data_IF_363037577392
#
_entry.id   IF_363037577392
#
_cell.length_a   1.000
_cell.length_b   1.000
_cell.length_c   1.000
_cell.angle_alpha   90.00
_cell.angle_beta   90.00
_cell.angle_gamma   90.00
#
_symmetry.space_group_name_H-M   'P 1'
#
loop_
_entity.id
_entity.type
_entity.pdbx_description
1 polymer ?
#
# COMPACT_ATOMS: atom_id res chain seq x y z
N UNK A 1 16.59 -8.38 -14.74
CA UNK A 1 16.59 -7.46 -13.60
C UNK A 1 16.47 -7.73 -12.88
N UNK A 2 16.81 -7.47 -11.38
CA UNK A 2 16.31 -8.12 -9.83
C UNK A 2 14.93 -7.38 -9.79
N UNK A 3 13.98 -7.82 -9.21
CA UNK A 3 12.49 -7.88 -9.13
C UNK A 3 12.33 -6.94 -7.99
N UNK A 4 13.30 -7.31 -6.73
CA UNK A 4 13.87 -6.14 -5.75
C UNK A 4 13.93 -4.84 -5.73
N UNK A 5 14.93 -4.58 -6.46
CA UNK A 5 15.62 -3.73 -6.99
C UNK A 5 14.35 -2.70 -7.82
N UNK A 6 13.58 -3.77 -8.67
CA UNK A 6 12.79 -3.11 -9.57
C UNK A 6 11.41 -2.19 -8.32
N UNK A 7 11.07 -3.10 -7.65
CA UNK A 7 9.63 -2.81 -6.77
C UNK A 7 10.15 -1.60 -5.68
N UNK A 8 11.34 -1.85 -5.47
CA UNK A 8 12.15 -0.75 -4.02
C UNK A 8 12.08 0.58 -5.29
N UNK A 9 12.66 0.21 -6.27
CA UNK A 9 12.46 1.62 -7.59
C UNK A 9 11.34 1.90 -7.40
N UNK A 10 9.85 1.61 -7.95
CA UNK A 10 8.66 1.86 -7.78
C UNK A 10 8.32 2.62 -6.90
N UNK A 11 8.70 1.47 -5.90
CA UNK A 11 8.10 2.56 -4.32
C UNK A 11 8.57 4.10 -4.18
N UNK A 12 9.52 3.81 -4.39
CA UNK A 12 10.47 5.20 -4.40
C UNK A 12 10.09 6.14 -5.47
N UNK A 13 9.44 5.60 -6.20
CA UNK A 13 9.00 7.04 -7.83
C UNK A 13 7.79 6.99 -7.07
N UNK A 14 7.36 6.42 -6.59
CA UNK A 14 5.76 6.54 -6.43
C UNK A 14 5.63 7.48 -5.13
N UNK A 15 6.34 7.64 -4.21
CA UNK A 15 6.48 8.44 -3.39
C UNK A 15 6.93 10.19 -3.89
N UNK A 16 7.79 9.88 -4.78
CA UNK A 16 8.24 11.42 -4.82
C UNK A 16 7.27 11.60 -6.02
N UNK A 17 6.55 10.90 -6.90
CA UNK A 17 5.42 11.77 -7.66
C UNK A 17 4.41 12.31 -6.59
N UNK A 18 3.70 11.72 -5.58
CA UNK A 18 2.67 12.09 -4.35
C UNK A 18 3.56 13.24 -4.20
N UNK A 19 4.67 13.58 -3.58
CA UNK A 19 5.22 14.50 -2.88
C UNK A 19 4.92 15.95 -4.11
N UNK A 20 5.51 15.48 -5.33
CA UNK A 20 5.69 16.25 -6.52
C UNK A 20 3.62 17.19 -6.80
N UNK A 21 3.32 16.11 -6.50
CA UNK A 21 1.97 16.36 -6.81
C UNK A 21 1.40 17.08 -5.56
N UNK A 22 1.66 17.03 -4.06
CA UNK A 22 1.48 18.04 -2.96
C UNK A 22 1.83 19.25 -3.32
N UNK A 23 3.19 19.35 -3.78
CA UNK A 23 3.68 20.41 -4.20
C UNK A 23 2.89 20.94 -5.39
N UNK A 24 2.70 20.91 -6.08
CA UNK A 24 1.45 21.89 -7.09
C UNK A 24 0.24 21.69 -6.30
N UNK A 25 -0.40 20.86 -5.47
CA UNK A 25 -1.77 21.88 -4.90
C UNK A 25 -0.91 23.01 -3.94
N UNK A 26 -0.14 22.60 -3.74
CA UNK A 26 0.21 23.59 -2.32
C UNK A 26 0.30 24.79 -3.00
N UNK A 27 1.32 25.20 -4.36
CA UNK A 27 1.25 26.30 -5.16
C UNK A 27 -0.29 26.59 -5.78
N UNK A 28 -1.11 25.84 -5.92
CA UNK A 28 -2.59 26.01 -6.39
C UNK A 28 -1.99 25.67 -8.30
N UNK A 29 -1.28 24.86 -8.67
CA UNK A 29 -0.94 24.90 -9.56
C UNK A 29 -1.51 23.44 -10.34
N UNK A 30 -1.98 22.38 -9.25
CA UNK A 30 -2.56 21.09 -9.09
C UNK A 30 -3.49 21.20 -10.68
N UNK A 31 -3.68 20.31 -11.83
CA UNK A 31 -4.37 20.41 -12.50
C UNK A 31 -5.54 18.90 -11.93
N UNK A 32 -6.54 18.96 -12.49
CA UNK A 32 -7.59 17.88 -12.46
C UNK A 32 -7.38 16.10 -11.91
N UNK A 33 -5.90 16.05 -12.89
CA UNK A 33 -5.28 14.96 -13.15
C UNK A 33 -4.73 14.95 -12.43
N UNK A 34 -3.85 15.54 -11.95
CA UNK A 34 -2.59 15.84 -10.62
C UNK A 34 -3.39 15.33 -9.30
N UNK A 35 -4.45 16.11 -8.96
CA UNK A 35 -5.45 15.47 -8.14
C UNK A 35 -6.11 14.31 -7.86
N UNK A 36 -6.43 13.76 -8.78
CA UNK A 36 -7.42 12.20 -8.91
C UNK A 36 -5.70 11.17 -8.89
N UNK A 37 -4.54 11.69 -9.78
CA UNK A 37 -3.51 10.83 -9.28
C UNK A 37 -2.65 11.06 -7.83
N UNK A 38 -2.97 11.67 -7.02
CA UNK A 38 -2.87 12.37 -6.05
C UNK A 38 -3.47 11.43 -4.82
N UNK A 39 -4.50 11.15 -5.42
CA UNK A 39 -5.65 10.22 -4.37
C UNK A 39 -5.03 8.53 -4.95
N UNK A 40 -4.70 8.34 -5.95
CA UNK A 40 -4.40 6.77 -5.63
C UNK A 40 -3.27 6.78 -5.51
N UNK A 41 -2.02 8.24 -5.54
CA UNK A 41 -1.03 7.23 -5.24
C UNK A 41 -0.99 7.22 -3.35
N UNK A 42 -1.72 8.03 -2.88
CA UNK A 42 -2.13 8.21 -1.54
C UNK A 42 -2.81 6.99 -1.41
N UNK A 43 -3.94 6.24 -1.73
CA UNK A 43 -4.41 4.82 -1.53
C UNK A 43 -3.06 3.70 -1.67
N UNK A 44 -2.46 3.93 -2.31
CA UNK A 44 -1.05 2.62 -3.02
C UNK A 44 -0.02 2.75 -1.54
N UNK A 45 0.27 3.85 -1.08
CA UNK A 45 1.26 4.27 -0.35
C UNK A 45 0.53 3.67 1.22
N UNK A 46 -0.71 4.49 1.34
CA UNK A 46 -0.76 3.39 2.83
C UNK A 46 -1.93 1.78 3.03
N UNK A 47 -1.89 1.55 1.10
CA UNK A 47 -1.78 -0.28 1.14
C UNK A 47 -0.35 -0.37 1.63
N UNK A 48 0.81 -0.40 0.97
CA UNK A 48 1.76 -0.43 1.18
C UNK A 48 2.09 -0.54 2.34
N UNK A 49 2.11 0.34 3.39
CA UNK A 49 2.39 0.67 4.84
C UNK A 49 1.95 -0.25 5.43
N UNK A 50 0.65 -0.54 4.90
CA UNK A 50 -0.06 -1.27 6.22
C UNK A 50 0.12 -2.70 6.00
N UNK A 51 0.66 -3.32 4.60
CA UNK A 51 1.30 -4.87 4.31
C UNK A 51 2.62 -4.92 4.90
N UNK A 52 3.13 -3.93 5.17
CA UNK A 52 4.69 -3.81 5.74
C UNK A 52 4.10 -3.84 7.60
N UNK A 53 3.56 -3.51 7.86
CA UNK A 53 3.25 -2.91 9.26
C UNK A 53 2.31 -4.63 9.52
N UNK A 54 1.86 -5.51 8.82
CA UNK A 54 0.40 -5.83 8.88
C UNK A 54 1.98 -7.49 8.92
N UNK A 55 3.19 -7.45 8.28
CA UNK A 55 4.06 -8.69 8.55
C UNK A 55 4.96 -8.85 9.55
N UNK A 56 5.12 -7.11 9.82
CA UNK A 56 5.91 -6.74 11.21
C UNK A 56 5.00 -7.51 12.32
N UNK A 57 3.60 -7.48 12.01
CA UNK A 57 2.91 -7.63 13.59
C UNK A 57 3.02 -9.09 13.93
N UNK A 58 2.89 -10.21 12.37
CA UNK A 58 3.04 -11.04 12.39
C UNK A 58 4.14 -11.86 12.67
N UNK A 59 5.00 -11.31 12.53
CA UNK A 59 6.82 -11.85 13.31
C UNK A 59 6.78 -11.59 14.72
N UNK A 60 6.59 -10.54 15.58
CA UNK A 60 5.86 -10.18 16.55
C UNK A 60 5.09 -11.41 17.24
N UNK A 61 4.25 -11.70 16.29
CA UNK A 61 2.84 -12.64 17.15
C UNK A 61 3.85 -14.02 17.15
N UNK A 62 4.85 -14.66 15.93
CA UNK A 62 5.40 -15.57 15.92
C UNK A 62 5.92 -15.98 17.03
N UNK A 63 7.27 -14.97 17.70
CA UNK A 63 7.56 -14.80 18.46
C UNK A 63 6.92 -14.53 19.91
N UNK A 64 6.03 -14.75 20.06
CA UNK A 64 4.71 -14.69 21.47
C UNK A 64 5.09 -13.23 21.66
N UNK A 65 5.21 -12.10 20.98
CA UNK A 65 4.73 -11.14 21.56
C UNK A 65 3.71 -10.24 21.57
N UNK A 66 3.79 -9.50 22.45
CA UNK A 66 2.29 -8.43 22.31
C UNK A 66 1.97 -7.41 20.90
N UNK A 67 0.95 -8.40 20.14
CA UNK A 67 1.12 -7.11 18.99
C UNK A 67 0.10 -5.75 18.65
N UNK A 68 0.43 -4.81 18.45
CA UNK A 68 -0.57 -3.92 18.17
C UNK A 68 -1.25 -3.71 16.89
N UNK A 69 -2.56 -4.03 16.91
CA UNK A 69 -3.61 -4.28 15.76
C UNK A 69 -3.96 -2.37 15.93
N UNK A 70 -3.75 -1.51 14.81
CA UNK A 70 -4.40 -0.27 14.96
C UNK A 70 -5.88 -0.93 14.01
N UNK A 71 -7.15 -0.56 15.09
CA UNK A 71 -8.06 -0.98 14.60
C UNK A 71 -8.21 0.67 14.14
N UNK A 72 -8.19 0.97 12.87
CA UNK A 72 -8.97 1.75 11.70
C UNK A 72 -10.32 2.44 11.59
N UNK A 73 -11.10 2.17 12.74
CA UNK A 73 -12.29 2.59 12.75
C UNK A 73 -12.83 4.15 12.14
N UNK A 74 -12.01 5.08 12.07
CA UNK A 74 -12.19 6.34 11.96
C UNK A 74 -11.73 7.50 11.12
N UNK A 75 -10.60 6.67 10.74
CA UNK A 75 -9.85 7.48 9.91
C UNK A 75 -9.07 6.46 8.53
N UNK A 76 -9.88 6.73 7.59
CA UNK A 76 -8.80 6.51 6.09
C UNK A 76 -9.03 5.08 5.45
N UNK A 77 -10.00 4.74 4.45
CA UNK A 77 -9.60 3.86 3.61
C UNK A 77 -10.40 2.27 4.03
N UNK A 78 -12.21 2.47 4.09
CA UNK A 78 -12.01 1.06 4.77
C UNK A 78 -12.63 0.30 3.77
N UNK A 79 -11.96 0.38 2.17
CA UNK A 79 -11.34 -0.81 1.70
C UNK A 79 -9.61 -1.44 1.69
N UNK A 80 -9.29 -0.87 2.54
CA UNK A 80 -7.77 -1.49 2.89
C UNK A 80 -8.59 -2.32 3.91
N UNK A 81 -8.34 -3.84 3.71
CA UNK A 81 -9.04 -4.72 4.35
C UNK A 81 -7.54 -5.30 5.28
N UNK A 82 -7.93 -4.99 6.43
CA UNK A 82 -6.77 -4.67 7.26
C UNK A 82 -6.22 -6.47 7.96
N UNK A 83 -6.71 -7.34 7.23
CA UNK A 83 -6.28 -8.99 6.77
C UNK A 83 -5.03 -8.77 5.61
N UNK A 84 -3.68 -8.87 5.85
CA UNK A 84 -3.23 -8.75 4.91
C UNK A 84 -3.76 -8.70 3.65
N UNK A 85 -3.64 -7.96 2.43
CA UNK A 85 -4.18 -7.71 1.25
C UNK A 85 -3.68 -9.13 0.20
N UNK A 86 -4.35 -10.09 0.32
CA UNK A 86 -4.09 -11.60 0.41
C UNK A 86 -3.58 -11.16 -0.60
N UNK A 87 -2.35 -11.41 -0.89
CA UNK A 87 -1.25 -12.79 -1.79
C UNK A 87 -1.84 -14.17 -2.39
N UNK A 88 -2.92 -13.83 -1.69
CA UNK A 88 -3.55 -15.43 -1.76
C UNK A 88 -4.96 -15.30 -2.41
N UNK A 89 -4.84 -13.66 -3.16
CA UNK A 89 -6.11 -13.68 -4.21
C UNK A 89 -5.54 -13.95 -5.42
N UNK A 90 -4.09 -14.48 -5.45
CA UNK A 90 -4.13 -14.93 -7.00
C UNK A 90 -5.28 -15.96 -7.16
N UNK A 91 -5.61 -15.89 -8.75
CA UNK A 91 -6.41 -16.86 -9.22
C UNK A 91 -6.18 -18.21 -8.91
N UNK A 92 -6.68 -18.98 -8.18
CA UNK A 92 -6.61 -20.17 -7.58
C UNK A 92 -5.91 -20.72 -9.29
N UNK A 93 -4.65 -21.30 -9.28
CA UNK A 93 -4.03 -22.09 -10.42
C UNK A 93 -5.34 -22.85 -10.82
N UNK A 94 -5.87 -22.34 -12.28
CA UNK A 94 -6.91 -23.15 -12.59
C UNK A 94 -6.46 -24.52 -13.11
N UNK A 95 -6.10 -25.44 -12.31
CA UNK A 95 -6.20 -26.85 -12.57
C UNK A 95 -7.59 -27.59 -12.94
N UNK A 96 -8.21 -27.05 -13.91
CA UNK A 96 -9.09 -28.05 -15.11
C UNK A 96 -8.15 -29.28 -15.71
N UNK A 97 -8.35 -29.88 -14.34
CA UNK A 97 -8.47 -31.45 -14.88
C UNK A 97 -7.50 -32.07 -16.09
N UNK A 98 -6.78 -33.07 -15.44
CA UNK A 98 -6.96 -34.15 -15.67
C UNK A 98 -6.10 -35.32 -14.52
#
# INVERSE_FOLDING_TARGET
MDNEKLYSTIGKITEEKYESILSKMSDNTATGKDRSGGEILSEIIALAKNRLSVAENEKIAEQGGDVWVERTSTSHFPHIRLHGGALEDDPPDHNFEK
#
